data_IF_931097206426
#
_entry.id   IF_931097206426
#
_cell.length_a   1.000
_cell.length_b   1.000
_cell.length_c   1.000
_cell.angle_alpha   90.00
_cell.angle_beta   90.00
_cell.angle_gamma   90.00
#
_symmetry.space_group_name_H-M   'P 1'
#
loop_
_entity.id
_entity.type
_entity.pdbx_description
1 polymer ?
#
# COMPACT_ATOMS: atom_id res chain seq x y z
N UNK A 1 -9.41 15.62 -39.56
CA UNK A 1 -10.29 14.80 -39.03
C UNK A 1 -9.64 14.48 -37.44
N UNK A 2 -10.20 14.67 -37.05
CA UNK A 2 -9.86 14.69 -34.90
C UNK A 2 -9.76 12.77 -34.90
N UNK A 3 -8.39 12.23 -35.02
CA UNK A 3 -8.66 10.96 -34.67
C UNK A 3 -9.14 11.00 -33.25
N UNK A 4 -9.75 9.99 -32.90
CA UNK A 4 -10.74 9.11 -31.20
C UNK A 4 -9.80 9.58 -30.40
N UNK A 5 -9.36 9.78 -29.50
CA UNK A 5 -8.53 10.21 -27.96
C UNK A 5 -8.46 8.25 -27.67
N UNK A 6 -9.93 7.53 -27.99
CA UNK A 6 -9.65 6.19 -27.42
C UNK A 6 -8.65 5.75 -28.25
N UNK A 7 -8.47 5.85 -29.71
CA UNK A 7 -7.53 5.49 -30.90
C UNK A 7 -6.22 5.42 -30.03
N UNK A 8 -5.67 6.63 -29.86
CA UNK A 8 -3.99 7.41 -29.64
C UNK A 8 -3.95 6.34 -28.12
N UNK A 9 -5.10 5.90 -27.16
CA UNK A 9 -5.18 5.50 -25.88
C UNK A 9 -4.68 4.16 -26.18
N UNK A 10 -5.66 3.65 -26.94
CA UNK A 10 -5.02 1.85 -27.44
C UNK A 10 -4.23 1.45 -28.39
N UNK A 11 -3.60 2.23 -28.99
CA UNK A 11 -2.17 2.33 -29.59
C UNK A 11 -1.10 2.65 -28.47
N UNK A 12 -1.46 3.54 -27.59
CA UNK A 12 -0.28 3.73 -26.41
C UNK A 12 -0.34 2.38 -25.12
N UNK A 13 -1.06 2.26 -24.95
CA UNK A 13 -1.52 0.81 -24.16
C UNK A 13 -0.78 -0.13 -25.08
N UNK A 14 -1.36 -0.70 -26.41
CA UNK A 14 -0.25 -1.89 -27.16
C UNK A 14 1.32 -1.27 -27.09
N UNK A 15 1.63 -0.40 -27.12
CA UNK A 15 3.45 -0.45 -27.68
C UNK A 15 3.75 -0.85 -25.48
N UNK A 16 3.36 0.36 -24.99
CA UNK A 16 3.43 0.28 -23.49
C UNK A 16 3.72 -0.97 -23.18
N UNK A 17 2.80 -2.24 -23.62
CA UNK A 17 2.49 -3.61 -23.03
C UNK A 17 3.57 -4.41 -23.74
N UNK A 18 4.08 -4.39 -24.67
CA UNK A 18 4.56 -4.83 -25.67
C UNK A 18 6.28 -4.96 -24.70
N UNK A 19 6.39 -3.26 -24.58
CA UNK A 19 7.64 -2.62 -23.84
C UNK A 19 7.35 -3.57 -22.56
N UNK A 20 6.61 -3.33 -21.36
CA UNK A 20 6.44 -4.18 -20.70
C UNK A 20 6.79 -5.67 -20.77
N UNK A 21 6.42 -6.31 -21.36
CA UNK A 21 6.14 -7.90 -21.71
C UNK A 21 8.00 -7.81 -22.17
N UNK A 22 8.69 -7.47 -22.77
CA UNK A 22 9.81 -7.32 -23.03
C UNK A 22 10.92 -7.09 -21.77
N UNK A 23 10.39 -6.12 -21.32
CA UNK A 23 11.27 -5.77 -19.51
C UNK A 23 11.13 -6.92 -18.71
N UNK A 24 9.62 -7.40 -18.79
CA UNK A 24 9.66 -8.79 -17.83
C UNK A 24 10.87 -9.73 -18.24
N UNK A 25 10.65 -10.13 -19.59
CA UNK A 25 11.37 -11.06 -20.19
C UNK A 25 12.67 -11.31 -19.94
N UNK A 26 13.42 -9.71 -20.28
CA UNK A 26 14.58 -9.45 -20.58
C UNK A 26 15.27 -8.98 -19.82
N UNK A 27 14.84 -9.11 -18.18
CA UNK A 27 15.59 -8.57 -16.81
C UNK A 27 15.80 -10.55 -16.73
N UNK A 28 16.82 -10.68 -16.53
CA UNK A 28 17.77 -12.25 -16.46
C UNK A 28 16.91 -12.18 -14.74
N UNK A 29 17.28 -11.17 -14.16
CA UNK A 29 17.10 -11.44 -12.58
C UNK A 29 15.80 -11.68 -11.95
N UNK A 30 14.78 -11.05 -12.95
CA UNK A 30 13.40 -11.29 -12.21
C UNK A 30 12.96 -13.18 -12.43
N UNK A 31 12.61 -13.90 -11.36
CA UNK A 31 11.71 -14.76 -10.94
C UNK A 31 10.59 -14.66 -11.43
N UNK A 32 9.90 -15.88 -11.89
CA UNK A 32 8.64 -16.14 -12.06
C UNK A 32 7.88 -15.21 -13.07
N UNK A 33 8.71 -14.82 -14.38
CA UNK A 33 8.49 -14.03 -15.43
C UNK A 33 7.06 -14.37 -16.32
N UNK A 34 6.50 -15.68 -16.00
CA UNK A 34 4.77 -15.90 -17.13
C UNK A 34 4.00 -15.94 -15.48
N UNK A 35 4.43 -15.78 -14.16
CA UNK A 35 3.46 -15.53 -13.51
C UNK A 35 3.37 -13.77 -13.30
N UNK A 36 4.61 -13.23 -13.62
CA UNK A 36 4.22 -11.62 -13.56
C UNK A 36 3.55 -11.33 -14.80
N UNK A 37 3.79 -11.97 -16.14
CA UNK A 37 3.39 -11.88 -17.40
C UNK A 37 1.87 -11.83 -17.70
N UNK A 38 1.73 -13.26 -16.58
CA UNK A 38 0.20 -13.56 -16.69
C UNK A 38 -1.08 -12.21 -15.62
N UNK A 39 -0.26 -11.87 -14.73
CA UNK A 39 -0.80 -10.84 -13.30
C UNK A 39 -0.78 -9.23 -14.42
N UNK A 40 0.15 -9.19 -15.28
CA UNK A 40 -0.01 -7.71 -16.23
C UNK A 40 -1.33 -8.13 -17.13
N UNK A 41 -1.51 -9.34 -17.84
CA UNK A 41 -2.57 -9.63 -18.70
C UNK A 41 -3.83 -9.41 -17.87
N UNK A 42 -4.17 -10.23 -17.14
CA UNK A 42 -5.11 -10.40 -15.76
C UNK A 42 -5.36 -9.10 -15.20
N UNK A 43 -4.21 -7.79 -14.91
CA UNK A 43 -5.00 -6.48 -14.95
C UNK A 43 -5.96 -5.44 -16.16
N UNK A 44 -4.72 -5.63 -17.98
CA UNK A 44 -5.43 -5.55 -18.85
C UNK A 44 -6.70 -5.83 -18.97
N UNK A 45 -6.90 -7.42 -19.01
CA UNK A 45 -8.18 -8.05 -18.95
C UNK A 45 -9.40 -7.17 -18.27
N UNK A 46 -8.92 -6.78 -16.50
CA UNK A 46 -9.86 -6.53 -15.84
C UNK A 46 -9.86 -5.00 -16.43
N UNK A 47 -8.91 -3.87 -16.64
CA UNK A 47 -8.65 -2.92 -16.91
C UNK A 47 -10.14 -2.32 -18.24
N UNK A 48 -10.35 -3.47 -19.25
CA UNK A 48 -10.80 -3.33 -20.46
C UNK A 48 -12.54 -3.52 -20.03
N UNK A 49 -12.43 -4.64 -19.34
CA UNK A 49 -13.68 -5.07 -18.45
C UNK A 49 -14.12 -4.36 -17.58
N UNK A 50 -13.69 -3.33 -17.13
CA UNK A 50 -14.31 -2.02 -16.15
C UNK A 50 -14.45 -0.70 -17.22
N UNK A 51 -13.76 -0.67 -18.47
CA UNK A 51 -13.68 0.67 -19.54
C UNK A 51 -15.15 0.38 -20.22
N UNK A 52 -14.74 -0.94 -20.57
CA UNK A 52 -16.15 -1.17 -21.65
C UNK A 52 -17.62 -1.94 -20.69
N UNK A 53 -17.80 -2.08 -19.15
CA UNK A 53 -18.32 -2.12 -18.65
C UNK A 53 -19.30 -3.93 -18.96
N UNK A 54 -17.98 -4.72 -18.99
CA UNK A 54 -18.75 -6.15 -19.75
C UNK A 54 -19.14 -6.83 -18.26
N UNK A 55 -18.72 -6.80 -17.22
CA UNK A 55 -19.34 -7.48 -15.79
C UNK A 55 -19.52 -5.90 -15.11
N UNK A 56 -20.21 -6.17 -13.83
CA UNK A 56 -20.00 -5.28 -12.69
C UNK A 56 -18.56 -5.98 -11.98
N UNK A 57 -17.69 -4.78 -11.59
CA UNK A 57 -16.10 -4.85 -11.37
C UNK A 57 -16.36 -4.71 -9.94
N UNK A 58 -16.14 -5.70 -8.58
CA UNK A 58 -16.24 -5.21 -7.29
C UNK A 58 -15.58 -3.38 -6.95
N UNK A 59 -15.87 -3.14 -5.89
CA UNK A 59 -15.30 -1.90 -5.86
C UNK A 59 -15.38 -0.89 -7.03
N UNK A 60 -15.88 -0.91 -8.14
CA UNK A 60 -15.90 -0.08 -9.43
C UNK A 60 -17.61 0.78 -9.59
N UNK A 61 -17.63 1.77 -9.38
CA UNK A 61 -18.97 2.60 -9.50
C UNK A 61 -18.59 4.42 -8.88
N UNK A 62 -19.15 4.18 -8.29
CA UNK A 62 -19.53 5.84 -6.95
C UNK A 62 -18.27 5.94 -7.11
N UNK A 63 -16.84 5.80 -6.85
CA UNK A 63 -15.55 6.09 -6.19
C UNK A 63 -14.73 6.34 -7.79
N UNK A 64 -14.94 5.37 -8.49
CA UNK A 64 -14.35 5.74 -9.94
C UNK A 64 -14.95 6.47 -10.82
N UNK A 65 -16.70 6.20 -10.85
CA UNK A 65 -17.25 7.55 -11.30
C UNK A 65 -17.18 9.35 -10.98
N UNK A 66 -16.89 8.93 -9.53
CA UNK A 66 -16.75 10.74 -9.00
C UNK A 66 -15.58 10.78 -9.78
N UNK A 67 -13.99 10.28 -9.33
CA UNK A 67 -13.10 11.04 -9.72
C UNK A 67 -13.34 11.20 -11.21
N UNK A 68 -13.64 9.74 -11.68
CA UNK A 68 -13.24 10.69 -13.57
C UNK A 68 -14.28 12.00 -13.77
N UNK A 69 -15.36 11.90 -13.11
CA UNK A 69 -16.18 13.32 -13.53
C UNK A 69 -15.68 14.89 -12.71
N UNK A 70 -14.53 14.41 -12.07
CA UNK A 70 -14.35 15.73 -11.51
C UNK A 70 -13.16 16.21 -12.19
N UNK A 71 -12.20 15.19 -12.91
CA UNK A 71 -11.28 15.50 -13.55
C UNK A 71 -11.60 15.48 -15.16
N UNK A 72 -12.30 15.34 -15.65
CA UNK A 72 -13.03 15.63 -16.92
C UNK A 72 -13.30 17.07 -16.29
N UNK A 73 -14.19 17.45 -15.39
CA UNK A 73 -14.84 18.81 -15.32
C UNK A 73 -13.65 19.81 -15.59
N UNK A 74 -12.53 19.08 -14.43
CA UNK A 74 -11.36 20.30 -14.39
C UNK A 74 -10.49 20.53 -15.24
N UNK A 75 -10.48 19.00 -16.14
CA UNK A 75 -9.44 19.62 -17.51
C UNK A 75 -10.31 20.19 -18.35
N UNK A 76 -11.49 20.51 -18.50
CA UNK A 76 -12.00 21.77 -19.63
C UNK A 76 -12.73 23.15 -18.51
N UNK A 77 -12.38 23.32 -17.22
CA UNK A 77 -12.35 24.12 -16.44
C UNK A 77 -11.23 25.01 -15.99
N UNK A 78 -11.63 26.45 -16.30
CA UNK A 78 -10.10 27.22 -15.61
C UNK A 78 -10.21 27.52 -14.20
N UNK A 79 -11.32 27.25 -13.48
CA UNK A 79 -11.02 26.79 -12.03
C UNK A 79 -11.51 25.42 -11.32
N UNK A 80 -11.04 24.92 -11.23
CA UNK A 80 -10.62 23.75 -10.25
C UNK A 80 -11.10 22.99 -9.27
N UNK A 81 -11.57 21.96 -9.24
CA UNK A 81 -12.39 21.66 -8.10
C UNK A 81 -11.54 20.26 -7.15
N UNK A 82 -11.45 20.40 -6.10
CA UNK A 82 -10.70 19.47 -5.35
C UNK A 82 -11.49 18.81 -4.11
N UNK A 83 -11.83 17.81 -4.03
CA UNK A 83 -12.20 17.00 -3.22
C UNK A 83 -11.05 16.16 -2.84
N UNK A 84 -10.30 15.46 -3.71
CA UNK A 84 -9.14 14.74 -3.16
C UNK A 84 -7.76 15.17 -3.65
N UNK A 85 -6.89 14.43 -3.31
CA UNK A 85 -5.05 14.66 -3.91
C UNK A 85 -5.27 14.20 -5.39
N UNK A 86 -5.99 13.05 -4.57
CA UNK A 86 -6.16 12.14 -6.10
C UNK A 86 -6.71 12.85 -7.62
N UNK A 87 -7.75 13.50 -7.57
CA UNK A 87 -8.41 14.26 -8.44
C UNK A 87 -7.51 15.43 -8.98
N UNK A 88 -6.71 15.71 -8.24
CA UNK A 88 -5.45 16.75 -8.55
C UNK A 88 -5.16 16.29 -9.52
N UNK A 89 -4.31 14.59 -9.02
CA UNK A 89 -3.35 14.30 -9.79
C UNK A 89 -3.86 13.69 -11.58
N UNK A 90 -5.55 13.39 -11.12
CA UNK A 90 -5.96 12.58 -12.91
C UNK A 90 -6.23 13.96 -13.51
N UNK A 91 -6.81 15.06 -12.46
CA UNK A 91 -6.98 15.92 -13.49
C UNK A 91 -5.57 16.48 -14.39
N UNK A 92 -3.98 16.76 -13.84
CA UNK A 92 -2.61 16.41 -14.64
C UNK A 92 -2.79 15.60 -15.77
N UNK A 93 -3.10 14.48 -15.44
CA UNK A 93 -3.31 13.17 -16.76
C UNK A 93 -4.28 13.59 -17.17
N UNK A 94 -5.53 13.77 -17.43
CA UNK A 94 -6.77 14.17 -18.43
C UNK A 94 -6.09 15.17 -19.31
N UNK A 95 -5.47 16.42 -18.68
CA UNK A 95 -4.89 17.37 -19.30
C UNK A 95 -3.91 16.94 -20.41
N UNK A 96 -3.42 16.20 -19.98
CA UNK A 96 -2.19 16.02 -21.06
C UNK A 96 -2.57 14.66 -21.77
N UNK A 97 -3.46 14.22 -21.54
CA UNK A 97 -4.09 12.88 -22.66
C UNK A 97 -5.37 12.81 -23.35
N UNK A 98 -6.16 14.32 -23.25
CA UNK A 98 -7.47 14.48 -23.86
C UNK A 98 -8.40 13.63 -23.40
N UNK A 99 -8.28 13.80 -21.96
CA UNK A 99 -9.20 13.42 -21.07
C UNK A 99 -9.16 11.75 -21.31
N UNK A 100 -8.77 10.77 -21.37
CA UNK A 100 -8.36 9.30 -21.71
C UNK A 100 -8.41 8.93 -20.00
N UNK A 101 -9.41 8.04 -19.90
CA UNK A 101 -9.71 7.52 -19.11
C UNK A 101 -9.03 5.90 -19.12
N UNK A 102 -9.08 5.36 -20.45
CA UNK A 102 -7.99 3.94 -20.53
C UNK A 102 -7.06 4.21 -20.19
N UNK A 103 -6.47 5.50 -20.70
CA UNK A 103 -4.66 5.58 -19.96
C UNK A 103 -4.62 6.17 -18.73
N UNK A 104 -5.17 6.39 -17.65
CA UNK A 104 -5.22 6.72 -16.16
C UNK A 104 -4.97 5.64 -15.81
N UNK A 105 -6.26 4.84 -15.98
CA UNK A 105 -6.33 2.99 -15.80
C UNK A 105 -5.21 2.77 -15.81
N UNK A 106 -4.51 2.47 -17.04
CA UNK A 106 -3.45 1.91 -17.25
C UNK A 106 -2.13 2.32 -16.67
N UNK A 107 -2.27 3.51 -16.29
CA UNK A 107 -0.85 3.68 -15.19
C UNK A 107 -1.11 3.04 -14.23
N UNK A 108 -2.46 2.55 -13.38
CA UNK A 108 -2.87 1.70 -12.14
C UNK A 108 -2.07 0.46 -12.70
N UNK A 109 -2.29 -0.06 -13.58
CA UNK A 109 -2.34 -1.21 -14.35
C UNK A 109 -0.50 -1.58 -14.22
N UNK A 110 0.54 -0.50 -14.49
CA UNK A 110 1.91 -0.50 -14.73
C UNK A 110 2.44 0.16 -13.18
N UNK A 111 1.93 0.89 -12.53
CA UNK A 111 2.00 0.52 -10.83
C UNK A 111 1.95 -1.00 -10.35
N UNK A 112 0.29 -1.42 -10.37
CA UNK A 112 0.34 -2.84 -10.15
C UNK A 112 1.64 -3.88 -10.26
N UNK A 113 1.82 -3.70 -11.54
CA UNK A 113 3.12 -4.60 -11.96
C UNK A 113 4.55 -3.68 -10.65
N UNK A 114 4.39 -2.82 -11.29
CA UNK A 114 5.73 -2.29 -10.27
C UNK A 114 6.02 -2.97 -8.76
N UNK A 115 4.99 -2.96 -8.22
CA UNK A 115 4.60 -3.34 -6.92
C UNK A 115 5.35 -4.78 -6.85
N UNK A 116 4.89 -5.88 -7.64
CA UNK A 116 5.23 -7.33 -7.71
C UNK A 116 7.14 -6.96 -7.66
N UNK A 117 7.04 -5.83 -8.89
CA UNK A 117 8.87 -5.90 -9.47
C UNK A 117 9.69 -5.55 -8.04
N UNK A 118 9.42 -4.61 -6.85
CA UNK A 118 9.92 -3.97 -6.10
C UNK A 118 9.96 -4.85 -5.12
N UNK A 119 8.67 -5.53 -4.68
CA UNK A 119 8.94 -6.74 -3.59
C UNK A 119 9.87 -7.70 -3.67
N UNK A 120 9.64 -8.32 -5.37
CA UNK A 120 11.00 -9.30 -6.43
C UNK A 120 12.26 -8.68 -5.51
N UNK A 121 12.66 -7.35 -5.58
CA UNK A 121 13.86 -6.81 -5.69
C UNK A 121 13.90 -7.03 -4.13
N UNK A 122 13.25 -6.57 -3.24
CA UNK A 122 13.43 -6.76 -1.72
C UNK A 122 13.95 -8.54 -1.45
N UNK A 123 12.55 -9.13 -2.04
CA UNK A 123 13.17 -10.62 -1.33
C UNK A 123 14.62 -11.18 -2.28
N UNK A 124 15.47 -10.72 -3.19
CA UNK A 124 16.56 -10.72 -3.29
C UNK A 124 17.55 -10.46 -2.75
N UNK A 125 17.40 -9.22 -2.32
CA UNK A 125 18.16 -8.27 -1.65
C UNK A 125 18.47 -9.05 0.03
N UNK A 126 17.54 -9.74 0.23
CA UNK A 126 17.24 -10.48 1.63
C UNK A 126 17.46 -12.01 1.82
N UNK A 127 17.80 -12.17 0.34
CA UNK A 127 18.14 -14.21 -0.24
C UNK A 127 16.81 -14.82 0.30
N UNK A 128 15.78 -14.74 -0.19
CA UNK A 128 14.77 -15.14 0.58
C UNK A 128 14.58 -16.38 -0.56
N UNK A 129 14.44 -17.59 0.02
CA UNK A 129 14.19 -19.11 -1.20
C UNK A 129 13.43 -18.73 -2.25
N UNK A 130 13.43 -19.75 -2.75
CA UNK A 130 12.06 -19.75 -4.54
C UNK A 130 10.82 -19.96 -3.79
N UNK A 131 10.64 -20.91 -2.68
CA UNK A 131 9.79 -21.20 -2.77
C UNK A 131 8.75 -20.20 -1.93
N UNK A 132 9.11 -19.58 -1.25
CA UNK A 132 8.74 -18.53 -0.63
C UNK A 132 8.22 -16.91 -1.38
N UNK A 133 8.96 -16.83 -2.03
CA UNK A 133 9.21 -15.70 -3.49
C UNK A 133 7.88 -16.07 -4.41
N UNK A 134 8.14 -17.49 -4.62
CA UNK A 134 6.85 -18.14 -5.38
C UNK A 134 5.59 -17.57 -4.60
N UNK A 135 5.11 -17.76 -3.28
CA UNK A 135 4.23 -17.64 -2.46
C UNK A 135 3.33 -16.05 -2.40
N UNK A 136 4.98 -15.15 -2.27
CA UNK A 136 4.37 -13.74 -2.30
C UNK A 136 4.34 -13.63 -3.45
N UNK A 137 4.80 -13.84 -4.69
CA UNK A 137 4.21 -13.29 -5.93
C UNK A 137 2.90 -13.86 -6.14
N UNK A 138 2.89 -15.55 -6.28
CA UNK A 138 1.45 -15.94 -6.00
C UNK A 138 0.18 -14.97 -5.20
N UNK A 139 0.61 -14.23 -3.78
CA UNK A 139 -0.49 -13.61 -2.96
C UNK A 139 -0.34 -12.02 -4.18
N UNK A 140 0.62 -11.59 -4.64
CA UNK A 140 0.28 -10.03 -5.35
C UNK A 140 -0.15 -10.28 -6.54
N UNK A 141 0.03 -11.15 -7.38
CA UNK A 141 -0.90 -11.59 -8.67
C UNK A 141 -2.32 -11.86 -8.63
N UNK A 142 -2.64 -12.30 -7.44
CA UNK A 142 -4.02 -13.26 -7.62
C UNK A 142 -4.96 -12.62 -6.19
N UNK A 143 -4.43 -11.96 -5.43
CA UNK A 143 -4.97 -11.41 -4.09
C UNK A 143 -5.90 -10.58 -4.76
N UNK A 144 -7.37 -10.83 -5.37
CA UNK A 144 -8.57 -10.37 -5.95
C UNK A 144 -8.16 -8.61 -5.62
N UNK A 145 -8.36 -7.75 -4.24
CA UNK A 145 -8.11 -6.81 -4.24
C UNK A 145 -6.88 -6.08 -4.89
N UNK A 146 -5.64 -6.68 -4.73
CA UNK A 146 -4.70 -5.50 -5.29
C UNK A 146 -4.77 -5.92 -6.95
N UNK A 147 -5.37 -6.80 -7.49
CA UNK A 147 -5.50 -7.03 -8.88
C UNK A 147 -6.55 -6.11 -9.76
N UNK A 148 -7.62 -6.10 -8.44
CA UNK A 148 -8.89 -5.30 -9.34
C UNK A 148 -8.18 -3.82 -9.14
N UNK A 149 -7.44 -3.20 -7.80
CA UNK A 149 -7.66 -2.07 -7.44
C UNK A 149 -6.33 -1.59 -8.12
N UNK A 150 -5.57 -2.04 -8.80
CA UNK A 150 -4.61 -2.16 -9.77
C UNK A 150 -4.96 -1.90 -11.15
N UNK A 151 -6.15 -2.36 -11.48
CA UNK A 151 -7.06 -2.17 -12.90
C UNK A 151 -8.24 -1.19 -12.97
N UNK A 152 -8.53 -0.86 -12.00
CA UNK A 152 -9.96 0.29 -12.15
C UNK A 152 -9.34 1.95 -11.50
N UNK A 153 -10.32 2.59 -11.97
CA UNK A 153 -9.87 3.82 -11.61
C UNK A 153 -10.20 4.56 -9.99
N UNK A 154 -8.84 3.94 -9.18
CA UNK A 154 -8.89 4.32 -7.95
C UNK A 154 -7.24 4.90 -8.05
N UNK A 155 -7.17 5.30 -6.70
CA UNK A 155 -5.80 5.81 -5.78
C UNK A 155 -5.37 4.95 -5.36
N UNK A 156 -6.09 3.74 -4.90
CA UNK A 156 -5.02 2.46 -4.26
C UNK A 156 -3.98 2.46 -4.69
N UNK A 157 -3.91 1.83 -6.34
CA UNK A 157 -2.30 1.76 -6.72
C UNK A 157 -1.19 2.50 -7.24
N UNK A 158 -1.36 4.15 -6.72
CA UNK A 158 -0.82 4.44 -6.71
C UNK A 158 -0.08 4.72 -4.96
N UNK A 159 -0.96 4.60 -3.91
CA UNK A 159 -0.19 4.15 -2.65
C UNK A 159 -0.06 3.43 -2.45
N UNK A 160 -0.11 1.96 -3.05
CA UNK A 160 0.43 1.06 -2.81
C UNK A 160 1.82 0.40 -3.43
N UNK A 161 2.31 1.14 -4.23
CA UNK A 161 3.19 1.50 -5.07
C UNK A 161 4.34 2.28 -4.60
N UNK A 162 3.74 3.29 -3.85
CA UNK A 162 4.70 4.25 -3.71
C UNK A 162 4.92 3.44 -1.68
N UNK A 163 4.21 2.93 -1.16
CA UNK A 163 4.43 1.96 -0.32
C UNK A 163 5.49 1.05 -0.39
N UNK A 164 5.17 0.14 -1.67
CA UNK A 164 6.00 -0.64 -1.99
C UNK A 164 7.86 -0.12 -2.39
N UNK A 165 7.36 0.69 -2.58
CA UNK A 165 9.17 1.42 -3.15
C UNK A 165 9.41 2.26 -1.92
N UNK A 166 8.47 3.06 -1.06
CA UNK A 166 9.47 3.27 0.33
C UNK A 166 9.94 2.24 0.98
N UNK A 167 9.25 0.78 0.85
CA UNK A 167 10.08 -0.08 1.98
C UNK A 167 10.88 -0.93 0.73
N UNK A 168 10.81 -0.82 -0.49
CA UNK A 168 11.97 -0.88 -1.52
C UNK A 168 13.16 -0.47 -1.08
N UNK A 169 13.17 0.80 -1.18
CA UNK A 169 14.69 1.83 -0.42
C UNK A 169 15.02 1.44 1.10
N UNK A 170 13.87 1.42 1.80
CA UNK A 170 14.13 0.71 2.79
C UNK A 170 14.87 -0.35 3.56
N UNK A 171 14.50 -1.66 2.86
CA UNK A 171 15.49 -2.93 2.71
C UNK A 171 16.70 -2.28 2.51
N UNK A 172 16.63 -1.65 1.12
CA UNK A 172 18.05 -1.47 0.21
C UNK A 172 19.01 -0.55 1.24
N UNK A 173 18.48 0.41 2.19
CA UNK A 173 19.23 1.20 3.09
C UNK A 173 19.80 -0.01 4.39
N UNK A 174 18.43 -0.45 4.62
CA UNK A 174 18.92 -1.55 5.77
C UNK A 174 19.86 -2.37 6.03
N UNK A 175 19.80 -2.98 4.53
CA UNK A 175 21.19 -4.05 4.00
C UNK A 175 22.54 -3.37 3.45
N UNK A 176 22.62 -1.81 3.07
CA UNK A 176 23.32 -1.65 2.21
C UNK A 176 24.32 -0.22 3.12
N UNK A 177 23.29 0.20 4.03
CA UNK A 177 23.84 2.16 4.50
C UNK A 177 23.61 2.89 3.80
N UNK A 178 23.41 2.86 2.51
CA UNK A 178 23.46 4.32 1.83
C UNK A 178 22.73 5.35 2.20
N UNK A 179 22.93 5.97 2.54
CA UNK A 179 21.61 7.40 3.15
C UNK A 179 21.32 7.87 1.88
N UNK A 180 21.35 8.29 0.58
CA UNK A 180 20.55 8.38 -0.07
C UNK A 180 19.47 7.69 -0.11
N UNK A 181 19.24 6.53 0.48
CA UNK A 181 18.00 5.76 0.22
C UNK A 181 16.91 6.14 1.34
N UNK A 182 17.66 6.68 2.82
CA UNK A 182 16.57 7.52 3.63
C UNK A 182 16.05 8.53 2.87
N UNK A 183 16.50 8.79 1.66
CA UNK A 183 15.63 10.13 1.59
C UNK A 183 14.84 9.85 0.27
N UNK A 184 15.17 8.76 -0.43
CA UNK A 184 14.06 7.99 -1.08
C UNK A 184 12.66 7.57 -0.31
N UNK A 185 13.28 6.48 0.57
CA UNK A 185 12.34 6.66 1.54
C UNK A 185 11.34 7.33 1.73
N UNK A 186 11.25 8.51 2.91
CA UNK A 186 10.82 9.76 3.12
C UNK A 186 9.94 10.05 2.00
N UNK A 187 10.89 10.55 0.91
CA UNK A 187 9.79 11.38 -0.66
C UNK A 187 8.84 10.06 -0.90
N UNK A 188 8.92 8.78 -0.96
CA UNK A 188 8.54 7.77 -1.73
C UNK A 188 7.06 7.88 -0.62
N UNK A 189 7.52 7.91 0.55
CA UNK A 189 5.90 7.73 1.95
C UNK A 189 5.57 8.79 1.94
N UNK A 190 5.64 10.35 1.63
CA UNK A 190 4.93 11.34 1.83
C UNK A 190 4.04 11.20 0.50
N UNK A 191 4.75 10.86 -0.93
CA UNK A 191 4.30 10.66 -1.87
C UNK A 191 2.97 9.76 -1.89
N UNK A 192 2.75 8.75 -0.90
CA UNK A 192 1.92 7.80 -0.76
C UNK A 192 0.87 8.57 0.35
N UNK A 193 1.49 9.04 1.14
CA UNK A 193 0.19 9.94 2.11
C UNK A 193 -0.07 10.97 1.55
N UNK A 194 0.20 11.81 0.56
CA UNK A 194 -0.37 12.52 -0.18
C UNK A 194 -1.64 12.20 -0.72
N UNK A 195 -1.61 10.60 -1.18
CA UNK A 195 -3.15 10.59 -1.58
C UNK A 195 -4.10 9.93 -0.91
N UNK A 196 -3.18 9.47 0.58
CA UNK A 196 -3.54 8.91 1.84
C UNK A 196 -3.33 8.97 3.10
N UNK A 197 -3.26 9.77 3.78
CA UNK A 197 -2.31 10.48 5.28
C UNK A 197 -2.05 9.17 6.05
N UNK A 198 -3.28 8.28 6.02
CA UNK A 198 -2.69 6.96 7.04
C UNK A 198 -1.95 6.15 7.26
N UNK A 199 -1.27 6.00 5.66
CA UNK A 199 -0.10 5.15 5.62
C UNK A 199 1.26 5.61 6.08
N UNK A 200 1.39 6.84 6.10
CA UNK A 200 2.24 7.59 7.29
C UNK A 200 2.92 6.86 8.23
N UNK A 201 2.35 6.23 9.01
CA UNK A 201 2.27 5.04 10.34
C UNK A 201 3.49 4.33 10.06
N UNK A 202 3.83 3.92 8.69
CA UNK A 202 4.76 2.94 8.45
C UNK A 202 5.92 3.52 9.17
N UNK A 203 5.82 5.21 8.42
CA UNK A 203 7.41 5.68 9.12
C UNK A 203 8.26 5.70 10.17
N UNK A 204 6.45 5.12 11.48
CA UNK A 204 7.38 5.29 13.07
C UNK A 204 8.45 3.82 12.97
N UNK A 205 8.57 2.87 12.45
CA UNK A 205 9.37 1.90 12.91
C UNK A 205 10.54 2.17 12.29
N UNK A 206 10.26 2.73 10.48
CA UNK A 206 11.59 3.28 9.63
C UNK A 206 12.25 4.05 10.67
N UNK A 207 11.96 4.93 10.95
CA UNK A 207 12.42 5.90 12.10
C UNK A 207 12.95 5.60 12.87
N UNK A 208 12.57 4.64 13.73
CA UNK A 208 12.85 4.09 15.04
C UNK A 208 14.53 2.84 14.33
N UNK A 209 13.92 2.59 13.04
CA UNK A 209 15.45 1.70 12.66
C UNK A 209 16.30 2.66 11.96
N UNK A 210 16.09 3.63 11.54
CA UNK A 210 16.95 5.06 10.74
C UNK A 210 18.46 5.39 12.12
N UNK A 211 17.27 5.26 13.08
CA UNK A 211 18.09 5.67 14.88
C UNK A 211 18.84 5.37 15.36
N UNK A 212 18.15 3.68 15.70
CA UNK A 212 18.41 2.78 16.53
C UNK A 212 19.55 1.79 15.49
N UNK A 213 19.64 1.34 14.48
CA UNK A 213 20.26 0.71 13.57
C UNK A 213 21.28 1.02 12.52
N UNK A 214 22.84 0.61 12.74
CA UNK A 214 23.53 0.74 11.95
C UNK A 214 23.38 -0.58 11.09
N UNK A 215 23.64 0.47 9.63
CA UNK A 215 23.23 -0.83 8.70
C UNK A 215 25.14 -1.68 8.47
N UNK A 216 26.24 -0.96 8.66
CA UNK A 216 27.80 -0.90 8.56
C UNK A 216 28.10 -2.16 9.57
N UNK A 217 27.53 -2.10 10.76
CA UNK A 217 27.96 -3.22 11.89
C UNK A 217 26.80 -4.19 12.13
N UNK A 218 25.46 -3.94 11.30
CA UNK A 218 24.45 -4.67 11.92
C UNK A 218 24.05 -4.45 13.14
N UNK A 219 24.26 -4.06 14.19
CA UNK A 219 23.68 -3.37 15.46
C UNK A 219 22.98 -2.51 15.53
N UNK A 220 22.29 -2.26 16.71
CA UNK A 220 21.10 -2.06 17.06
C UNK A 220 22.65 -0.85 18.32
N UNK A 221 23.22 0.51 17.67
CA UNK A 221 23.79 1.23 18.29
C UNK A 221 24.17 2.70 18.02
N UNK A 222 23.89 3.34 18.38
CA UNK A 222 24.41 4.85 17.98
C UNK A 222 25.22 5.01 17.45
N UNK A 223 25.31 5.74 16.74
CA UNK A 223 26.50 5.84 15.53
C UNK A 223 26.58 7.18 14.82
N UNK A 224 27.68 7.12 13.80
CA UNK A 224 27.66 8.40 12.96
C UNK A 224 26.45 8.48 12.04
N UNK A 225 26.15 7.35 11.79
CA UNK A 225 25.05 7.03 10.53
C UNK A 225 24.20 7.17 11.66
N UNK A 226 23.65 7.11 12.59
CA UNK A 226 22.28 7.55 13.24
C UNK A 226 22.19 9.10 13.38
N UNK A 227 23.63 9.74 13.87
CA UNK A 227 23.59 11.01 13.53
C UNK A 227 23.02 11.50 12.07
N UNK A 228 23.62 11.24 11.51
CA UNK A 228 23.41 11.78 10.00
C UNK A 228 21.86 11.46 9.64
N UNK A 229 21.57 10.75 10.11
CA UNK A 229 20.31 10.21 10.16
C UNK A 229 18.99 10.81 10.74
N UNK A 230 19.42 11.35 11.95
CA UNK A 230 18.97 12.47 12.68
C UNK A 230 18.36 13.82 12.25
N UNK A 231 20.07 14.37 11.79
CA UNK A 231 19.81 15.08 11.09
C UNK A 231 19.35 15.80 9.75
N UNK A 232 19.24 14.58 9.00
CA UNK A 232 18.55 14.17 7.94
C UNK A 232 16.85 14.45 8.04
N UNK A 233 16.22 13.92 8.73
CA UNK A 233 15.20 13.52 9.56
C UNK A 233 14.84 14.84 10.01
N UNK A 234 15.44 15.66 10.90
CA UNK A 234 15.30 17.32 11.35
C UNK A 234 14.86 18.38 9.89
N UNK A 235 16.21 17.66 9.27
CA UNK A 235 16.10 18.73 8.12
C UNK A 235 14.93 18.43 7.07
N UNK A 236 14.52 17.10 6.71
CA UNK A 236 13.56 17.04 6.62
C UNK A 236 11.73 17.52 6.95
N UNK A 237 11.85 17.48 8.13
CA UNK A 237 10.62 17.52 9.06
C UNK A 237 10.75 19.62 9.12
N UNK A 238 11.68 20.29 9.38
CA UNK A 238 11.60 21.54 9.32
C UNK A 238 11.26 21.76 7.92
N UNK A 239 11.75 21.72 7.25
CA UNK A 239 11.92 21.46 5.48
C UNK A 239 10.17 21.52 4.97
N UNK A 240 9.36 20.47 5.76
CA UNK A 240 7.92 20.17 5.19
C UNK A 240 7.28 20.64 6.43
N UNK A 241 7.59 21.80 7.44
CA UNK A 241 6.61 21.88 8.56
C UNK A 241 5.63 22.96 7.89
N UNK A 242 5.68 24.12 6.90
CA UNK A 242 5.06 24.60 6.42
C UNK A 242 3.88 23.83 5.35
N UNK A 243 3.87 22.96 5.16
CA UNK A 243 3.43 21.78 4.25
C UNK A 243 2.68 20.59 5.20
N UNK A 244 2.70 20.43 5.91
CA UNK A 244 2.55 18.86 6.39
C UNK A 244 0.57 18.60 6.80
N UNK A 245 0.38 19.79 6.85
CA UNK A 245 -1.35 19.46 6.38
C UNK A 245 -1.28 18.79 4.80
N UNK A 246 -0.36 18.69 3.71
CA UNK A 246 -0.57 18.32 2.83
C UNK A 246 -1.09 16.50 2.78
N UNK A 247 -0.22 16.47 3.71
CA UNK A 247 0.70 14.88 4.10
C UNK A 247 -0.52 14.38 5.14
N UNK A 248 -0.86 15.35 6.03
CA UNK A 248 -1.76 14.39 7.51
C UNK A 248 -3.10 15.02 7.22
N UNK A 249 -3.66 15.73 6.35
CA UNK A 249 -5.31 16.33 5.88
C UNK A 249 -6.26 15.83 6.96
N UNK A 250 -6.29 14.47 6.51
CA UNK A 250 -6.85 13.56 8.15
C UNK A 250 -6.85 14.25 9.59
N UNK A 251 -5.64 14.22 9.56
CA UNK A 251 -5.64 14.60 10.95
C UNK A 251 -5.39 15.89 11.69
N UNK A 252 -5.32 17.07 10.20
CA UNK A 252 -5.13 18.43 10.39
C UNK A 252 -6.64 18.86 10.65
N UNK A 253 -7.59 18.26 10.74
CA UNK A 253 -9.05 18.51 11.59
C UNK A 253 -9.15 18.37 12.98
N UNK A 254 -8.02 17.60 13.95
CA UNK A 254 -8.44 17.23 15.50
C UNK A 254 -7.16 18.18 15.98
N UNK A 255 -7.87 18.94 16.16
CA UNK A 255 -6.84 20.60 17.33
C UNK A 255 -6.71 19.82 18.27
N UNK A 256 -7.98 19.32 19.18
CA UNK A 256 -8.25 19.18 20.28
C UNK A 256 -7.42 17.25 20.67
N UNK A 257 -7.29 17.04 21.57
CA UNK A 257 -7.08 15.49 22.54
C UNK A 257 -8.82 14.93 22.89
N UNK A 258 -9.51 15.72 22.60
CA UNK A 258 -11.24 14.95 22.98
C UNK A 258 -11.57 14.87 21.47
N UNK A 259 -11.23 15.65 20.41
CA UNK A 259 -11.28 14.42 19.13
C UNK A 259 -10.94 13.33 18.91
N UNK A 260 -10.35 13.13 19.39
CA UNK A 260 -10.10 11.33 19.60
C UNK A 260 -11.23 10.62 19.93
N UNK A 261 -11.83 10.89 20.95
CA UNK A 261 -12.76 9.97 21.44
C UNK A 261 -14.00 10.51 20.82
N UNK A 262 -13.88 11.52 19.84
CA UNK A 262 -15.29 11.85 19.21
C UNK A 262 -14.94 10.53 17.36
N UNK A 263 -13.63 11.00 17.23
CA UNK A 263 -13.27 9.49 16.05
C UNK A 263 -13.38 8.38 16.87
N UNK A 264 -12.71 8.09 17.75
CA UNK A 264 -12.98 6.75 18.43
C UNK A 264 -14.58 6.43 18.47
N UNK A 265 -15.71 7.10 18.72
CA UNK A 265 -16.90 6.50 18.24
C UNK A 265 -17.36 6.85 16.82
N UNK A 266 -17.09 7.63 16.23
CA UNK A 266 -17.96 7.74 14.77
C UNK A 266 -17.77 6.82 13.86
N UNK A 267 -19.21 6.83 13.67
CA UNK A 267 -20.02 5.63 12.66
C UNK A 267 -19.53 5.97 11.25
N UNK A 268 -19.47 4.96 10.59
CA UNK A 268 -19.41 4.85 9.05
C UNK A 268 -20.86 5.58 8.36
N UNK A 269 -21.92 4.99 9.29
CA UNK A 269 -23.31 4.82 8.02
C UNK A 269 -23.89 4.21 7.54
N UNK A 270 -23.00 3.06 7.32
CA UNK A 270 -23.47 1.80 6.32
C UNK A 270 -23.37 0.60 7.13
N UNK A 271 -24.73 -0.43 6.79
CA UNK A 271 -24.93 -1.51 6.99
C UNK A 271 -23.29 -2.57 7.55
N UNK A 272 -22.37 -2.03 7.33
CA UNK A 272 -21.20 -3.13 7.16
C UNK A 272 -19.89 -2.32 8.32
N UNK A 273 -20.41 -1.62 9.10
CA UNK A 273 -19.66 -0.94 10.30
C UNK A 273 -19.55 -1.67 11.57
N UNK A 274 -18.75 -1.91 11.61
CA UNK A 274 -18.18 -2.60 13.04
C UNK A 274 -18.00 -2.13 14.05
N UNK A 275 -18.36 -2.87 15.18
CA UNK A 275 -18.12 -2.31 16.50
C UNK A 275 -19.24 -1.19 17.30
N UNK A 276 -19.82 -1.03 16.54
CA UNK A 276 -20.91 0.11 16.18
C UNK A 276 -22.18 0.40 17.93
N UNK A 277 -21.94 -0.94 18.98
CA UNK A 277 -21.96 -1.37 19.91
C UNK A 277 -21.01 -0.93 21.33
N UNK A 278 -20.16 -0.52 20.96
CA UNK A 278 -18.98 -0.03 21.98
C UNK A 278 -18.84 1.95 21.33
N UNK A 279 -18.85 2.48 22.55
CA UNK A 279 -18.63 3.87 22.89
C UNK A 279 -17.44 4.34 24.03
N UNK A 280 -16.72 5.25 23.90
CA UNK A 280 -15.70 5.70 24.67
C UNK A 280 -15.67 6.88 24.89
N UNK A 281 -15.94 7.38 26.33
CA UNK A 281 -16.40 8.47 26.92
C UNK A 281 -14.42 9.20 27.09
N UNK A 282 -13.19 8.58 27.12
CA UNK A 282 -12.21 9.04 27.25
C UNK A 282 -11.08 8.82 26.22
N UNK A 283 -10.01 9.31 26.36
CA UNK A 283 -9.09 8.95 25.27
C UNK A 283 -8.35 7.92 25.73
N UNK A 284 -8.44 7.62 27.26
CA UNK A 284 -7.63 6.40 27.75
C UNK A 284 -8.37 5.23 27.38
N UNK A 285 -9.59 5.28 27.51
CA UNK A 285 -10.39 3.91 27.02
C UNK A 285 -10.40 3.82 25.77
N UNK A 286 -10.59 5.08 24.37
CA UNK A 286 -10.00 4.89 23.39
C UNK A 286 -8.92 4.27 23.20
N UNK A 287 -8.05 4.50 23.58
CA UNK A 287 -6.19 3.74 23.63
C UNK A 287 -6.54 2.18 24.24
N UNK A 288 -7.18 1.97 25.53
CA UNK A 288 -7.21 0.67 25.84
C UNK A 288 -8.56 -0.35 24.31
N UNK A 289 -9.07 0.03 23.53
CA UNK A 289 -9.92 -0.49 22.74
C UNK A 289 -9.20 -0.41 21.67
N UNK A 290 -8.30 0.06 21.19
CA UNK A 290 -7.49 -0.19 20.30
C UNK A 290 -7.10 -1.50 19.60
N UNK A 291 -6.58 -2.20 20.48
CA UNK A 291 -6.36 -3.54 20.22
C UNK A 291 -7.76 -4.70 19.58
N UNK A 292 -8.46 -3.79 19.90
CA UNK A 292 -9.78 -4.68 19.17
C UNK A 292 -10.07 -4.08 17.68
N UNK A 293 -10.06 -2.88 18.09
CA UNK A 293 -10.29 -2.40 16.84
C UNK A 293 -9.59 -2.55 15.23
N UNK A 294 -7.84 -2.74 15.84
CA UNK A 294 -6.83 -3.85 14.80
C UNK A 294 -7.32 -4.66 14.20
N UNK A 295 -7.62 -5.85 15.46
CA UNK A 295 -8.19 -7.09 15.04
C UNK A 295 -9.23 -6.66 14.24
N UNK A 296 -10.39 -5.93 14.29
CA UNK A 296 -11.55 -5.83 13.52
C UNK A 296 -10.95 -5.48 12.02
N UNK A 297 -9.99 -4.13 11.95
CA UNK A 297 -9.44 -3.55 10.62
C UNK A 297 -8.68 -4.75 9.89
N UNK A 298 -7.79 -5.63 11.05
CA UNK A 298 -6.99 -6.91 10.00
C UNK A 298 -8.10 -7.89 9.83
N UNK A 299 -9.24 -8.15 9.90
CA UNK A 299 -9.54 -9.33 10.11
C UNK A 299 -11.33 -9.49 9.39
N UNK A 300 -11.91 -8.16 9.57
CA UNK A 300 -13.07 -7.78 8.93
C UNK A 300 -13.04 -8.29 7.50
N UNK A 301 -14.57 -8.68 7.11
CA UNK A 301 -16.02 -9.52 7.85
C UNK A 301 -15.24 -10.09 8.75
N UNK A 302 -15.95 -10.31 9.90
CA UNK A 302 -15.67 -11.65 10.65
C UNK A 302 -16.55 -12.00 10.47
N UNK A 303 -16.62 -13.79 10.81
CA UNK A 303 -17.72 -14.72 11.02
C UNK A 303 -19.07 -13.83 11.35
N UNK A 304 -18.80 -13.34 12.70
CA UNK A 304 -19.92 -13.00 13.47
C UNK A 304 -20.78 -11.87 12.97
N UNK A 305 -20.12 -11.02 11.71
CA UNK A 305 -21.46 -10.30 11.68
C UNK A 305 -21.41 -9.91 9.59
N UNK A 306 -21.79 -11.48 9.28
CA UNK A 306 -21.23 -11.49 8.00
C UNK A 306 -23.42 -11.92 8.14
N UNK A 307 -23.76 -10.67 6.99
CA UNK A 307 -24.69 -10.39 6.74
C UNK A 307 -25.80 -11.06 5.19
N UNK A 308 -24.63 -11.71 4.74
CA UNK A 308 -24.94 -12.75 3.82
C UNK A 308 -23.45 -12.85 2.46
N UNK A 309 -23.66 -13.37 1.25
CA UNK A 309 -22.82 -14.14 0.52
C UNK A 309 -21.50 -13.08 0.01
N UNK A 310 -22.06 -11.90 0.10
CA UNK A 310 -21.32 -10.60 -0.30
C UNK A 310 -19.97 -10.95 0.72
N UNK A 311 -20.76 -10.70 2.58
CA UNK A 311 -19.02 -10.73 3.51
C UNK A 311 -18.46 -12.20 3.83
N UNK A 312 -18.89 -13.33 3.27
CA UNK A 312 -18.49 -14.28 3.33
C UNK A 312 -16.97 -14.30 2.38
N UNK A 313 -17.45 -13.94 1.05
CA UNK A 313 -16.51 -13.95 -0.37
C UNK A 313 -15.51 -13.23 0.01
N UNK A 314 -16.05 -11.66 0.48
CA UNK A 314 -15.01 -10.52 0.85
C UNK A 314 -14.02 -11.38 2.48
N UNK A 315 -14.56 -11.95 3.09
CA UNK A 315 -13.74 -12.40 4.20
C UNK A 315 -12.52 -13.56 3.35
N UNK A 316 -13.12 -14.39 3.19
CA UNK A 316 -12.10 -15.49 1.93
C UNK A 316 -11.18 -15.05 1.08
N UNK A 317 -11.87 -13.81 0.39
CA UNK A 317 -10.57 -13.50 -0.46
C UNK A 317 -9.43 -12.32 0.10
N UNK A 318 -10.10 -11.95 1.44
CA UNK A 318 -9.02 -10.54 1.89
C UNK A 318 -8.78 -11.10 3.55
N UNK A 319 -9.97 -11.18 4.48
CA UNK A 319 -9.53 -11.59 5.61
C UNK A 319 -9.27 -12.49 6.30
N UNK A 320 -9.18 -14.07 5.57
CA UNK A 320 -8.67 -14.45 5.90
C UNK A 320 -7.44 -15.08 5.37
N UNK A 321 -6.92 -14.29 4.31
CA UNK A 321 -5.66 -14.04 3.50
C UNK A 321 -4.73 -13.61 4.87
N UNK A 322 -5.11 -12.22 5.24
CA UNK A 322 -4.45 -11.52 6.33
C UNK A 322 -4.17 -12.29 7.29
N UNK A 323 -5.43 -12.93 7.88
CA UNK A 323 -5.07 -14.08 9.08
C UNK A 323 -4.20 -15.20 8.99
N UNK A 324 -4.00 -15.77 7.44
CA UNK A 324 -3.42 -16.98 7.55
C UNK A 324 -1.45 -16.03 7.59
N UNK A 325 -1.68 -15.04 7.05
CA UNK A 325 -0.47 -14.31 6.93
C UNK A 325 -0.11 -13.69 8.01
N UNK A 326 -0.73 -13.51 9.36
CA UNK A 326 -0.47 -12.81 10.51
C UNK A 326 -0.33 -13.79 11.24
N UNK A 327 -0.82 -15.35 11.18
CA UNK A 327 -0.54 -16.26 11.74
C UNK A 327 0.82 -16.23 11.55
N UNK A 328 1.01 -16.96 10.19
CA UNK A 328 2.27 -17.27 10.09
C UNK A 328 3.33 -16.07 10.42
N UNK A 329 3.31 -14.64 10.55
CA UNK A 329 4.45 -14.20 11.12
C UNK A 329 4.66 -14.38 12.30
N UNK A 330 3.26 -14.38 13.26
CA UNK A 330 3.33 -15.04 14.75
C UNK A 330 4.71 -15.97 15.10
N UNK A 331 3.94 -16.87 13.96
CA UNK A 331 4.80 -18.52 14.24
C UNK A 331 6.24 -18.76 13.98
N UNK A 332 6.37 -18.16 13.43
CA UNK A 332 8.31 -18.27 12.40
C UNK A 332 8.84 -17.20 12.92
N UNK A 333 10.19 -17.52 13.64
CA UNK A 333 10.92 -16.70 13.82
C UNK A 333 11.71 -16.03 12.72
N UNK A 334 12.70 -15.52 12.76
CA UNK A 334 13.89 -14.61 11.31
C UNK A 334 14.94 -15.88 11.12
N UNK A 335 15.46 -16.28 10.39
CA UNK A 335 16.40 -16.87 10.15
C UNK A 335 17.99 -16.50 10.60
N UNK A 336 17.68 -15.16 10.17
CA UNK A 336 19.38 -14.64 11.05
C UNK A 336 19.19 -13.30 11.71
N UNK A 337 20.25 -12.68 12.84
CA UNK A 337 19.91 -11.66 13.26
C UNK A 337 19.24 -10.48 12.67
N UNK A 338 20.26 -10.76 11.37
CA UNK A 338 19.70 -9.29 10.66
C UNK A 338 18.55 -9.46 10.00
N UNK A 339 17.60 -10.22 9.59
CA UNK A 339 16.12 -10.27 9.66
C UNK A 339 15.09 -10.74 10.43
N UNK A 340 16.08 -10.97 11.75
CA UNK A 340 14.94 -10.63 12.39
C UNK A 340 14.58 -8.86 13.36
N UNK A 341 15.96 -8.45 13.44
CA UNK A 341 15.89 -6.79 13.46
C UNK A 341 14.84 -6.23 12.84
N UNK A 342 15.40 -6.59 10.90
CA UNK A 342 14.38 -5.93 10.19
C UNK A 342 13.09 -6.07 10.54
N UNK A 343 12.82 -7.66 10.86
CA UNK A 343 11.33 -7.75 10.93
C UNK A 343 10.21 -7.17 12.01
N UNK A 344 11.87 -6.83 12.90
CA UNK A 344 11.39 -6.19 14.43
C UNK A 344 10.61 -4.91 14.08
N UNK A 345 11.74 -3.87 13.19
CA UNK A 345 11.40 -2.57 12.40
C UNK A 345 9.91 -2.72 11.94
N UNK A 346 9.70 -3.54 11.10
CA UNK A 346 8.81 -3.84 10.06
C UNK A 346 7.38 -4.01 10.96
N UNK A 347 7.75 -4.79 12.43
CA UNK A 347 6.44 -5.25 12.74
C UNK A 347 5.87 -3.45 13.51
N UNK A 348 6.74 -2.77 13.81
CA UNK A 348 6.72 -1.63 14.59
C UNK A 348 5.92 -0.71 13.77
N UNK A 349 6.44 -0.73 12.34
CA UNK A 349 5.63 0.18 11.78
C UNK A 349 4.08 -0.67 10.80
N UNK A 350 3.72 -2.27 11.09
CA UNK A 350 2.20 -2.68 10.70
C UNK A 350 1.92 -2.19 11.74
N UNK A 351 1.96 -2.52 13.38
CA UNK A 351 1.35 -1.91 14.22
C UNK A 351 1.21 -0.61 14.00
N UNK A 352 1.82 0.64 14.30
CA UNK A 352 1.60 1.74 13.79
C UNK A 352 0.36 2.25 12.98
N UNK A 353 0.55 1.60 11.30
CA UNK A 353 -0.21 2.14 10.41
C UNK A 353 -1.83 1.35 10.83
N UNK A 354 -1.43 0.02 11.11
CA UNK A 354 -2.72 -1.05 11.94
C UNK A 354 -3.75 0.30 12.53
N UNK A 355 -2.88 0.66 13.85
CA UNK A 355 -3.45 1.71 14.35
C UNK A 355 -3.98 2.77 14.70
N UNK A 356 -3.28 3.51 13.12
CA UNK A 356 -4.11 4.82 12.71
C UNK A 356 -5.03 4.40 11.76
N UNK A 357 -4.77 3.23 10.89
CA UNK A 357 -6.45 2.74 9.95
C UNK A 357 -7.49 2.25 10.74
N UNK A 358 -7.02 1.53 12.26
CA UNK A 358 -7.95 1.09 13.21
C UNK A 358 -8.99 1.96 13.37
N UNK A 359 -8.71 3.59 13.57
CA UNK A 359 -9.64 4.49 13.54
C UNK A 359 -9.83 5.37 12.39
N UNK A 360 -9.24 4.98 11.44
CA UNK A 360 -9.65 5.54 10.13
C UNK A 360 -10.60 4.84 9.43
N UNK A 361 -10.96 3.66 9.52
CA UNK A 361 -11.97 2.65 9.10
C UNK A 361 -12.86 1.91 9.99
N UNK A 362 -14.26 2.06 9.14
CA UNK A 362 -15.35 2.26 10.44
C UNK A 362 -16.05 0.74 9.53
N UNK A 363 -15.59 0.78 8.60
CA UNK A 363 -16.74 -0.07 7.86
C UNK A 363 -15.62 -1.34 7.08
N UNK A 364 -15.97 -2.78 6.94
CA UNK A 364 -15.13 -3.94 6.43
C UNK A 364 -15.06 -3.35 4.99
N UNK A 365 -15.49 -3.10 4.28
CA UNK A 365 -15.46 -2.71 2.62
C UNK A 365 -14.25 -1.11 2.81
N UNK A 366 -13.98 -0.48 3.77
CA UNK A 366 -13.14 0.57 4.07
C UNK A 366 -11.69 -0.19 4.37
N UNK A 367 -11.97 -1.38 5.30
CA UNK A 367 -10.99 -1.66 5.64
C UNK A 367 -9.84 -2.97 5.21
N UNK A 368 -11.11 -3.43 4.02
CA UNK A 368 -10.30 -3.55 2.93
C UNK A 368 -9.67 -3.28 1.92
N UNK A 369 -9.90 -2.03 1.81
CA UNK A 369 -9.18 -1.14 0.90
C UNK A 369 -7.86 -0.70 1.64
N UNK A 370 -7.98 -0.37 2.70
CA UNK A 370 -6.68 0.26 3.95
C UNK A 370 -5.86 -0.87 3.79
N UNK A 371 -6.40 -2.28 4.16
CA UNK A 371 -5.17 -3.55 3.92
C UNK A 371 -4.21 -3.29 3.07
N UNK A 372 -5.24 -3.91 1.72
CA UNK A 372 -4.32 -3.71 0.51
C UNK A 372 -2.82 -3.06 0.18
N UNK A 373 -3.40 -1.58 0.95
CA UNK A 373 -2.21 0.02 0.87
C UNK A 373 -1.09 -0.77 1.75
N UNK A 374 -0.65 -2.18 2.39
CA UNK A 374 0.28 -2.53 3.50
C UNK A 374 0.84 -3.63 3.23
N UNK A 375 0.24 -4.31 2.30
CA UNK A 375 0.31 -5.68 1.87
C UNK A 375 1.72 -6.16 1.49
N UNK A 376 2.50 -5.32 0.89
CA UNK A 376 3.73 -4.99 0.61
C UNK A 376 4.23 -5.28 1.72
N UNK A 377 4.47 -4.90 2.71
CA UNK A 377 5.31 -4.45 3.93
C UNK A 377 4.69 -6.15 4.90
N UNK A 378 3.79 -6.16 4.87
CA UNK A 378 2.92 -7.68 5.34
C UNK A 378 3.81 -8.74 4.66
N UNK A 379 3.58 -8.89 3.03
CA UNK A 379 4.86 -9.98 2.67
C UNK A 379 6.05 -9.87 3.05
N UNK A 380 6.93 -8.94 2.87
CA UNK A 380 7.88 -9.06 3.49
C UNK A 380 8.25 -9.67 5.07
N UNK A 381 7.41 -9.06 6.12
CA UNK A 381 8.15 -9.20 7.07
C UNK A 381 7.04 -10.92 7.17
N UNK A 382 6.53 -11.58 6.68
CA UNK A 382 6.02 -12.91 6.17
C UNK A 382 7.03 -13.78 5.44
N UNK A 383 7.50 -12.83 4.82
CA UNK A 383 9.05 -13.85 3.99
C UNK A 383 10.32 -13.79 4.64
N UNK A 384 10.61 -13.01 5.86
CA UNK A 384 11.70 -13.11 6.44
C UNK A 384 11.57 -14.36 7.44
N UNK A 385 10.56 -14.73 7.93
CA UNK A 385 9.76 -16.09 8.85
C UNK A 385 10.10 -17.42 8.01
N UNK A 386 8.96 -17.32 6.72
CA UNK A 386 9.15 -18.37 6.27
C UNK A 386 10.42 -18.69 4.88
N UNK A 387 11.68 -19.26 5.84
CA UNK A 387 12.49 -19.24 4.90
C UNK A 387 12.82 -21.10 5.79
N UNK A 388 12.81 -22.01 4.62
CA UNK A 388 13.19 -23.54 4.94
C UNK A 388 14.87 -23.55 5.15
N UNK A 389 14.86 -24.33 6.53
CA UNK A 389 16.02 -24.78 7.43
C UNK A 389 16.54 -25.46 6.83
N UNK A 390 16.41 -26.19 5.41
CA UNK A 390 17.42 -27.45 5.05
C UNK A 390 18.43 -26.15 4.71
N UNK A 391 18.46 -25.57 4.06
CA UNK A 391 19.69 -23.84 3.47
C UNK A 391 20.84 -23.79 4.73
N UNK A 392 20.84 -23.83 5.94
CA UNK A 392 21.18 -23.89 7.12
C UNK A 392 22.40 -24.52 7.27
N UNK A 393 22.69 -26.02 6.54
CA UNK A 393 23.63 -26.88 6.72
C UNK A 393 24.54 -27.59 6.02
N UNK A 394 24.87 -26.04 4.79
CA UNK A 394 25.95 -26.40 4.32
C UNK A 394 27.25 -25.07 3.79
N UNK A 395 26.93 -24.19 5.01
CA UNK A 395 27.73 -23.11 5.61
C UNK A 395 28.64 -23.89 6.70
#
# INVERSE_FOLDING_TARGET
MKVDPDFYSLLTILIVSVLVLFFIYGKRNLRHQNLLSFGFLLRLFLLFADYYHWFPILHSGSDTEGFHRIALRNAHSLVKYVITNYTVFLTFVYEATDCSRLIAQFINVLLGIGIIVLVQQCMRMLKINKVTELTVVCVLVFLPNLTIFSAILLREAWVEFFVALSLYFFVKWFIYGNALNIVLVVVSMLTASYMHSGVIGLLVGYAIAFIAYNPKIQKATFSKTTVISLILLIVLSVGLSSHLELFTEKFASYDNLDDIVDIANSKGGGGADYLTWINTNSVTQSILLAPLKMFYFLFSPLPTEWRGMKDIVGFLIDGAVYMGLCYSIMKHKAQSKVHAKLKYFLLISLIAVTFIFAYGAKNAGTAIRHRAKIISVVLVIYALGNVEKKMIKEE
#
